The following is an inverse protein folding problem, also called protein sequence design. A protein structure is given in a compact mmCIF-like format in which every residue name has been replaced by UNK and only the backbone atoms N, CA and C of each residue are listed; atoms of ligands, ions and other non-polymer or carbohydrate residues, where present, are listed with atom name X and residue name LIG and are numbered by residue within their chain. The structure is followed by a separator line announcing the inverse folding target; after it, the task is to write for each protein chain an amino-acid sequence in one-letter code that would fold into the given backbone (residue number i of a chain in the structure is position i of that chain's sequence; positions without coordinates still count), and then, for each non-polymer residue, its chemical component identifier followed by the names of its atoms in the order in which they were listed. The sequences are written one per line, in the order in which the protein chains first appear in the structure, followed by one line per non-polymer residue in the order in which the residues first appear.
data_IF_577625095590
#
_entry.id   IF_577625095590
#
_cell.length_a   1.000
_cell.length_b   1.000
_cell.length_c   1.000
_cell.angle_alpha   90.00
_cell.angle_beta   90.00
_cell.angle_gamma   90.00
#
_symmetry.space_group_name_H-M   'P 1'
#
loop_
_entity.id
_entity.type
_entity.pdbx_description
1 polymer ?
#
# COMPACT_ATOMS: atom_id res chain seq x y z
N UNK A 1 1.67 15.84 39.40
CA UNK A 1 1.40 16.00 38.31
C UNK A 1 0.60 16.99 37.72
N UNK A 2 0.48 17.08 36.70
CA UNK A 2 -0.11 18.51 36.20
C UNK A 2 -1.86 17.88 35.43
N UNK A 3 -2.40 18.26 35.99
CA UNK A 3 -3.96 17.88 35.50
C UNK A 3 -4.21 18.32 34.14
N UNK A 4 -4.65 17.70 33.14
CA UNK A 4 -5.21 18.67 32.01
C UNK A 4 -6.54 18.96 31.92
N UNK A 5 -6.84 19.97 31.73
CA UNK A 5 -8.04 20.59 31.96
C UNK A 5 -9.02 19.58 31.39
N UNK A 6 -9.58 19.47 30.63
CA UNK A 6 -10.71 17.95 29.68
C UNK A 6 -11.01 17.04 31.18
N UNK A 7 -9.52 16.77 32.25
CA UNK A 7 -9.71 15.49 33.35
C UNK A 7 -10.06 16.13 34.35
N UNK A 8 -10.28 17.58 34.43
CA UNK A 8 -10.19 18.06 36.04
C UNK A 8 -11.65 17.55 36.60
N UNK A 9 -12.50 17.66 35.57
CA UNK A 9 -14.25 17.25 36.45
C UNK A 9 -14.10 15.70 36.24
N UNK A 10 -13.60 15.46 36.21
CA UNK A 10 -13.69 13.33 36.66
C UNK A 10 -13.15 13.13 37.62
N UNK A 11 -13.92 12.38 38.63
CA UNK A 11 -13.94 11.64 39.74
C UNK A 11 -12.64 11.59 40.61
N UNK A 12 -11.45 11.20 39.35
CA UNK A 12 -10.32 10.01 39.77
C UNK A 12 -9.99 11.46 40.34
N UNK A 13 -9.73 12.42 39.84
CA UNK A 13 -8.80 13.92 39.62
C UNK A 13 -8.47 14.37 40.48
N UNK A 14 -9.59 14.44 41.78
CA UNK A 14 -9.55 15.93 43.04
C UNK A 14 -9.13 14.72 43.98
N UNK A 15 -9.68 13.31 44.10
CA UNK A 15 -9.43 12.41 45.35
C UNK A 15 -7.96 11.56 45.06
N UNK A 16 -6.96 11.42 44.40
CA UNK A 16 -6.00 10.84 44.87
C UNK A 16 -5.06 10.87 45.92
N UNK A 17 -6.25 11.98 47.09
CA UNK A 17 -5.14 11.75 48.43
C UNK A 17 -4.63 10.21 49.07
N UNK A 18 -3.63 10.54 49.49
CA UNK A 18 -2.96 8.71 50.20
C UNK A 18 -4.12 7.06 49.51
N UNK A 19 -3.18 7.59 48.45
CA UNK A 19 -3.88 5.88 47.89
C UNK A 19 -2.58 5.13 47.44
N UNK A 20 -2.85 3.98 47.48
CA UNK A 20 -1.47 3.23 47.00
C UNK A 20 -1.66 3.13 45.10
N UNK A 21 -0.77 3.45 44.84
CA UNK A 21 -0.38 3.38 43.15
C UNK A 21 0.71 2.83 42.65
N UNK A 22 0.87 1.88 42.18
CA UNK A 22 1.92 1.53 41.37
C UNK A 22 1.47 1.22 39.56
N UNK A 23 2.82 2.14 38.92
CA UNK A 23 3.05 2.35 37.62
C UNK A 23 3.82 1.22 37.49
N UNK A 24 3.60 0.70 35.80
CA UNK A 24 4.88 -0.32 35.15
C UNK A 24 4.71 0.43 33.80
N UNK A 25 5.66 0.80 33.00
CA UNK A 25 5.56 1.02 32.16
C UNK A 25 5.58 0.20 31.19
N UNK A 26 4.89 0.59 29.94
CA UNK A 26 4.86 -0.62 28.67
C UNK A 26 5.83 0.26 27.82
N UNK A 27 6.70 -0.82 27.16
CA UNK A 27 7.56 -0.72 26.43
C UNK A 27 7.42 -1.42 25.43
N UNK A 28 7.78 -1.13 23.90
CA UNK A 28 7.22 -1.53 22.17
C UNK A 28 8.38 -1.71 21.73
N UNK A 29 9.02 -2.41 20.69
CA UNK A 29 10.14 -1.97 20.08
C UNK A 29 10.75 -0.83 19.79
N UNK A 30 12.08 -0.97 19.96
CA UNK A 30 12.61 0.06 20.08
C UNK A 30 13.30 0.88 21.29
N UNK A 31 12.70 0.70 22.39
CA UNK A 31 12.56 0.65 23.91
C UNK A 31 11.82 2.14 23.86
N UNK A 32 10.80 2.36 23.13
CA UNK A 32 9.95 3.23 22.77
C UNK A 32 8.70 3.03 24.45
N UNK A 33 8.43 3.80 25.33
CA UNK A 33 7.38 3.91 26.00
C UNK A 33 6.52 4.50 25.41
N UNK A 34 5.48 3.20 25.16
CA UNK A 34 3.59 3.56 24.50
C UNK A 34 3.03 3.70 25.73
N UNK A 35 3.25 3.72 27.23
CA UNK A 35 2.22 4.21 27.91
C UNK A 35 3.08 3.42 29.12
N UNK A 36 1.94 3.88 30.23
CA UNK A 36 2.04 2.97 31.25
C UNK A 36 0.69 2.07 32.12
N UNK A 37 0.51 1.10 32.47
CA UNK A 37 -0.35 0.63 33.34
C UNK A 37 -0.26 1.08 34.60
N UNK A 38 -1.55 1.40 35.21
CA UNK A 38 -1.56 1.67 36.76
C UNK A 38 -2.35 0.66 37.43
N UNK A 39 -1.55 0.48 38.47
CA UNK A 39 -2.77 -0.25 39.42
C UNK A 39 -3.24 0.41 40.79
N UNK A 40 -4.09 0.53 40.83
CA UNK A 40 -4.68 1.61 41.98
C UNK A 40 -5.84 1.36 43.25
N UNK A 41 -5.15 1.03 44.17
CA UNK A 41 -5.86 0.80 45.86
C UNK A 41 -6.97 1.81 46.30
N UNK A 42 -7.60 1.62 46.89
CA UNK A 42 -8.62 2.75 47.24
C UNK A 42 -8.44 2.88 48.97
N UNK A 43 -7.21 1.73 49.46
CA UNK A 43 -6.83 2.02 50.90
C UNK A 43 -5.54 2.54 50.51
N UNK A 44 -5.04 3.17 51.40
CA UNK A 44 -3.50 2.96 51.72
C UNK A 44 -2.39 2.12 52.04
N UNK A 45 -1.76 1.05 51.40
CA UNK A 45 -0.84 0.48 51.42
C UNK A 45 0.31 -0.09 50.71
N UNK A 46 1.10 -0.69 51.00
CA UNK A 46 2.27 -1.11 50.13
C UNK A 46 2.26 -2.29 49.24
N UNK A 47 2.69 -2.20 47.97
CA UNK A 47 2.52 -3.27 47.03
C UNK A 47 3.62 -4.00 47.18
N UNK A 48 3.50 -5.51 47.16
CA UNK A 48 4.79 -6.75 47.78
C UNK A 48 5.31 -6.52 46.28
N UNK A 49 6.43 -7.20 46.58
CA UNK A 49 7.46 -7.68 45.30
C UNK A 49 6.28 -8.54 44.59
N UNK A 50 5.94 -9.41 44.50
CA UNK A 50 5.17 -10.31 43.87
C UNK A 50 4.40 -9.22 42.84
N UNK A 51 3.25 -8.53 43.55
CA UNK A 51 2.32 -7.70 42.98
C UNK A 51 3.79 -6.49 41.82
N UNK A 52 4.65 -5.57 42.78
CA UNK A 52 5.57 -5.29 41.41
C UNK A 52 5.74 -6.03 40.54
N UNK A 53 6.11 -7.49 40.59
CA UNK A 53 6.75 -8.21 39.25
C UNK A 53 5.24 -8.80 38.24
N UNK A 54 3.66 -9.13 39.29
CA UNK A 54 2.80 -9.21 38.36
C UNK A 54 2.69 -8.08 37.41
N UNK A 55 2.66 -6.58 38.16
CA UNK A 55 2.54 -5.34 36.88
C UNK A 55 3.84 -5.11 35.97
N UNK A 56 4.93 -5.54 36.17
CA UNK A 56 5.56 -5.76 35.37
C UNK A 56 5.86 -6.77 34.01
N UNK A 57 5.02 -8.36 34.30
CA UNK A 57 4.78 -9.02 33.68
C UNK A 57 3.64 -8.42 32.74
N UNK A 58 3.22 -7.97 33.41
CA UNK A 58 1.20 -6.85 31.96
C UNK A 58 1.96 -6.67 31.43
N UNK A 59 3.11 -5.81 31.71
CA UNK A 59 3.52 -4.45 30.53
C UNK A 59 4.07 -4.71 30.01
N UNK A 60 5.04 -6.41 30.00
CA UNK A 60 5.84 -6.60 28.92
C UNK A 60 4.99 -7.34 27.97
N UNK A 61 3.70 -8.21 28.84
CA UNK A 61 3.31 -8.73 27.51
C UNK A 61 2.25 -7.74 26.99
N UNK A 62 1.52 -6.78 27.44
CA UNK A 62 0.99 -6.07 26.85
C UNK A 62 2.02 -5.39 25.34
N UNK A 63 2.77 -4.77 25.96
CA UNK A 63 4.23 -4.51 24.60
C UNK A 63 4.27 -5.52 23.34
N UNK A 64 4.30 -6.73 24.40
CA UNK A 64 4.83 -7.92 22.92
C UNK A 64 3.40 -8.02 22.42
N UNK A 65 2.02 -7.49 22.82
CA UNK A 65 0.81 -7.81 21.54
C UNK A 65 0.96 -6.32 21.26
N UNK A 66 0.95 -5.57 21.69
CA UNK A 66 1.02 -4.25 20.80
C UNK A 66 2.07 -4.17 19.77
N UNK A 67 3.30 -4.37 19.74
CA UNK A 67 4.20 -4.60 18.88
C UNK A 67 3.47 -6.20 17.50
N UNK A 68 3.00 -7.01 18.13
CA UNK A 68 2.18 -8.08 17.24
C UNK A 68 0.99 -6.92 16.69
N UNK A 69 0.48 -5.85 16.98
CA UNK A 69 -1.13 -5.45 16.37
C UNK A 69 -0.13 -4.39 15.29
N UNK A 70 0.63 -3.33 15.75
CA UNK A 70 1.87 -2.40 14.83
C UNK A 70 2.11 -3.71 13.75
N UNK A 71 2.96 -4.70 13.97
CA UNK A 71 3.36 -4.70 12.77
C UNK A 71 2.12 -5.26 11.64
N UNK A 72 1.28 -5.97 12.03
CA UNK A 72 0.16 -6.90 11.67
C UNK A 72 -0.51 -6.00 11.01
N UNK A 73 -0.72 -4.48 11.45
CA UNK A 73 -0.93 -3.71 10.71
C UNK A 73 -0.44 -2.64 9.97
N UNK A 74 0.78 -2.49 10.01
CA UNK A 74 1.93 -2.06 8.86
C UNK A 74 1.91 -2.83 8.01
N UNK A 75 1.72 -4.72 7.93
CA UNK A 75 1.57 -5.46 6.78
C UNK A 75 0.10 -4.90 5.99
N UNK A 76 -0.66 -4.62 6.53
CA UNK A 76 -2.19 -4.91 6.05
C UNK A 76 -2.40 -2.99 5.76
N UNK A 77 -1.28 -2.21 6.39
CA UNK A 77 -1.27 -0.44 5.53
C UNK A 77 -0.40 -0.36 4.56
N UNK A 78 0.29 -1.53 4.72
CA UNK A 78 1.83 -1.14 3.57
C UNK A 78 1.34 -0.86 2.71
N UNK A 79 1.90 0.48 2.74
CA UNK A 79 1.84 1.82 1.13
C UNK A 79 0.80 1.24 -0.14
N UNK A 80 -0.14 1.96 -0.76
CA UNK A 80 -0.39 1.20 -1.78
C UNK A 80 0.24 1.73 -2.74
N UNK A 81 1.43 0.91 -3.08
CA UNK A 81 2.56 1.09 -4.01
C UNK A 81 2.17 1.56 -5.19
N UNK A 82 2.06 3.10 -5.40
CA UNK A 82 2.81 3.50 -7.00
C UNK A 82 3.85 3.39 -7.21
N UNK A 83 4.48 2.73 -8.39
CA UNK A 83 5.59 2.72 -8.82
C UNK A 83 5.71 3.31 -10.25
N UNK A 84 6.03 4.64 -10.57
CA UNK A 84 6.26 5.53 -11.87
C UNK A 84 7.27 4.78 -12.12
N UNK A 85 6.74 4.08 -13.61
CA UNK A 85 8.01 4.17 -14.85
C UNK A 85 8.53 5.31 -15.77
N UNK A 86 7.73 6.57 -15.58
CA UNK A 86 7.91 7.56 -16.35
C UNK A 86 6.94 7.76 -17.65
N UNK A 87 7.13 9.20 -18.23
CA UNK A 87 5.76 9.26 -19.85
C UNK A 87 4.75 8.64 -19.39
N UNK A 88 4.49 9.01 -18.43
CA UNK A 88 2.73 8.56 -18.12
C UNK A 88 2.18 7.13 -17.71
N UNK A 89 3.87 6.59 -17.51
CA UNK A 89 3.06 5.02 -16.72
C UNK A 89 3.24 4.80 -15.25
N UNK A 90 2.12 4.09 -14.57
CA UNK A 90 2.32 3.28 -13.04
C UNK A 90 2.18 2.17 -12.91
N UNK A 91 2.77 1.74 -12.46
CA UNK A 91 2.39 0.27 -11.66
C UNK A 91 1.79 0.23 -10.39
N UNK A 92 0.46 -0.11 -10.42
CA UNK A 92 -0.01 -0.62 -8.75
C UNK A 92 -0.44 -2.20 -8.28
N UNK A 93 1.10 -2.73 -8.01
CA UNK A 93 0.88 -3.71 -7.49
C UNK A 93 0.33 -3.99 -6.61
N UNK A 94 -1.10 -5.29 -6.07
CA UNK A 94 -2.01 -5.55 -5.40
C UNK A 94 -1.51 -6.68 -4.48
N UNK A 95 -0.98 -7.01 -3.42
CA UNK A 95 -0.29 -7.94 -3.37
C UNK A 95 -0.67 -8.45 -2.04
N UNK A 96 -0.87 -9.78 -1.56
CA UNK A 96 -2.02 -9.94 -0.02
C UNK A 96 -3.10 -10.04 -0.29
N UNK A 97 -3.46 -9.61 1.14
CA UNK A 97 -5.12 -9.82 1.76
C UNK A 97 -5.75 -8.32 1.33
N UNK A 98 -6.81 -8.66 0.23
CA UNK A 98 -7.46 -7.19 0.14
C UNK A 98 -8.74 -6.79 0.89
N UNK A 99 -8.51 -6.70 1.74
CA UNK A 99 -9.98 -6.24 2.36
C UNK A 99 -10.60 -5.06 2.61
N UNK A 100 -11.90 -4.82 3.10
CA UNK A 100 -12.76 -3.74 2.72
C UNK A 100 -12.21 -2.31 2.70
N UNK A 101 -11.08 -2.16 4.14
CA UNK A 101 -10.54 -1.34 4.79
C UNK A 101 -9.11 -0.77 3.27
N UNK A 102 -8.62 -2.08 3.33
CA UNK A 102 -7.46 -1.66 2.45
C UNK A 102 -8.09 -0.99 0.76
N UNK A 103 -9.36 -1.83 0.14
CA UNK A 103 -9.68 -1.17 -0.90
C UNK A 103 -10.35 0.23 -1.03
N UNK A 104 -10.56 0.68 0.39
CA UNK A 104 -11.48 2.25 -0.01
C UNK A 104 -9.89 2.50 0.31
N UNK A 105 -8.86 2.78 1.06
CA UNK A 105 -7.69 3.69 0.77
C UNK A 105 -6.75 3.59 -0.17
N UNK A 106 -6.92 2.26 -1.32
CA UNK A 106 -6.31 1.74 -2.51
C UNK A 106 -7.25 2.85 -3.36
N UNK A 107 -8.51 2.74 -3.37
CA UNK A 107 -9.32 3.76 -4.10
C UNK A 107 -9.06 5.41 -4.48
N UNK A 108 -9.34 5.55 -2.70
CA UNK A 108 -8.73 7.23 -2.45
C UNK A 108 -7.40 7.67 -3.27
N UNK A 109 -6.03 6.64 -2.65
CA UNK A 109 -4.78 7.39 -3.03
C UNK A 109 -4.83 7.02 -4.52
N UNK A 110 -5.15 5.63 -5.05
CA UNK A 110 -5.21 6.11 -6.63
C UNK A 110 -4.98 6.66 -7.27
N UNK A 111 -6.73 7.22 -7.21
CA UNK A 111 -7.36 7.96 -7.78
C UNK A 111 -7.02 9.76 -7.81
N UNK A 112 -6.59 10.24 -6.48
CA UNK A 112 -6.35 10.90 -6.33
C UNK A 112 -4.54 11.12 -7.39
N UNK A 113 -3.49 10.49 -6.90
CA UNK A 113 -2.89 10.56 -7.50
C UNK A 113 -2.92 10.55 -9.20
N UNK A 114 -3.56 9.68 -9.55
CA UNK A 114 -3.95 10.32 -11.11
C UNK A 114 -4.27 11.50 -11.22
N UNK A 115 -4.81 12.56 -10.28
CA UNK A 115 -5.85 13.36 -10.53
C UNK A 115 -4.14 14.79 -10.08
N UNK A 116 -3.46 14.47 -9.63
CA UNK A 116 -2.47 15.24 -9.12
C UNK A 116 -1.13 15.00 -10.13
N UNK A 117 -0.99 14.00 -10.12
CA UNK A 117 0.15 13.15 -11.89
C UNK A 117 -0.60 13.30 -13.12
N UNK A 118 0.19 13.10 -14.05
CA UNK A 118 0.17 12.81 -15.23
C UNK A 118 0.18 11.46 -15.67
N UNK A 119 -1.00 10.90 -15.36
CA UNK A 119 -0.32 9.49 -15.95
C UNK A 119 -2.07 8.68 -16.90
N UNK A 120 -1.52 8.39 -18.31
CA UNK A 120 -1.69 8.01 -19.01
C UNK A 120 -2.33 6.29 -18.93
N UNK A 121 -0.59 5.68 -18.42
CA UNK A 121 -1.24 3.89 -18.33
C UNK A 121 -1.22 3.87 -16.83
N UNK A 122 -2.41 3.28 -16.18
CA UNK A 122 -2.24 2.69 -14.67
C UNK A 122 -2.27 0.91 -15.24
N UNK A 123 -1.39 0.02 -14.31
CA UNK A 123 -0.86 -1.18 -14.99
C UNK A 123 -1.07 -2.25 -13.49
N UNK A 124 -2.24 -2.71 -12.94
CA UNK A 124 -2.44 -2.94 -12.25
C UNK A 124 -2.44 -4.87 -11.71
N UNK A 125 -1.65 -5.15 -11.29
CA UNK A 125 -0.78 -6.22 -11.00
C UNK A 125 -1.87 -7.02 -9.60
N UNK A 126 -2.83 -8.00 -9.85
CA UNK A 126 -3.37 -8.92 -9.03
C UNK A 126 -2.67 -9.74 -8.78
N UNK A 127 -1.47 -10.43 -9.60
CA UNK A 127 -0.90 -11.82 -9.64
C UNK A 127 -0.74 -12.17 -7.57
N UNK A 128 -0.52 -11.42 -6.98
CA UNK A 128 -0.37 -11.97 -5.58
C UNK A 128 -1.45 -11.51 -4.78
N UNK A 129 -2.72 -11.70 -5.14
CA UNK A 129 -4.18 -10.88 -4.21
C UNK A 129 -4.62 -12.10 -3.79
N UNK A 130 -4.81 -12.06 -2.53
CA UNK A 130 -5.41 -13.29 -1.81
C UNK A 130 -6.99 -12.79 -1.54
N UNK A 131 -7.89 -13.15 -2.04
CA UNK A 131 -9.61 -13.18 -2.12
C UNK A 131 -9.89 -14.20 -1.68
N UNK A 132 -10.44 -13.93 -0.62
CA UNK A 132 -11.72 -15.38 -0.19
C UNK A 132 -13.03 -15.01 -0.49
N UNK A 133 -13.56 -13.78 -0.98
CA UNK A 133 -14.77 -13.37 -1.06
C UNK A 133 -15.10 -12.62 -2.49
N UNK A 134 -16.03 -12.66 -3.00
CA UNK A 134 -16.92 -12.05 -4.39
C UNK A 134 -16.54 -10.60 -4.03
N UNK A 135 -17.03 -10.35 -2.89
CA UNK A 135 -17.08 -8.78 -2.62
C UNK A 135 -15.93 -7.69 -2.67
N UNK A 136 -14.57 -8.61 -2.79
CA UNK A 136 -13.18 -7.68 -2.45
C UNK A 136 -12.88 -8.00 -4.09
N UNK A 137 -13.02 -8.52 -5.05
CA UNK A 137 -13.06 -8.21 -6.47
C UNK A 137 -14.48 -7.71 -7.50
N UNK A 138 -15.49 -7.06 -6.51
CA UNK A 138 -16.32 -6.23 -7.06
C UNK A 138 -15.74 -5.15 -6.80
N UNK A 139 -14.96 -4.25 -5.88
CA UNK A 139 -14.18 -3.82 -5.53
C UNK A 139 -13.18 -3.10 -6.15
N UNK A 140 -12.08 -4.28 -6.66
CA UNK A 140 -11.10 -4.10 -7.90
C UNK A 140 -12.07 -3.23 -9.08
N UNK A 141 -12.38 -4.01 -9.66
CA UNK A 141 -13.73 -3.62 -10.39
C UNK A 141 -13.85 -2.03 -10.42
N UNK A 142 -14.46 -1.99 -9.16
CA UNK A 142 -14.78 -0.50 -9.17
C UNK A 142 -13.52 0.16 -8.96
N UNK A 143 -12.89 0.38 -8.80
CA UNK A 143 -11.41 0.89 -9.35
C UNK A 143 -11.12 0.99 -10.47
N UNK A 144 -11.22 0.14 -11.32
CA UNK A 144 -10.51 0.34 -12.97
C UNK A 144 -11.56 0.88 -13.48
N UNK A 145 -13.07 0.82 -13.16
CA UNK A 145 -14.24 1.50 -13.96
C UNK A 145 -13.64 2.89 -13.59
N UNK A 146 -13.32 3.47 -12.13
CA UNK A 146 -12.78 4.92 -12.03
C UNK A 146 -11.67 5.37 -12.48
N UNK A 147 -10.65 4.68 -12.49
CA UNK A 147 -9.81 4.87 -13.63
C UNK A 147 -9.95 5.62 -14.60
N UNK A 148 -10.72 4.72 -15.27
CA UNK A 148 -11.20 5.21 -16.67
C UNK A 148 -12.08 6.20 -16.38
N UNK A 149 -12.80 6.34 -15.81
CA UNK A 149 -13.32 7.88 -15.81
C UNK A 149 -12.55 9.10 -15.55
N UNK A 150 -11.58 8.46 -14.59
CA UNK A 150 -10.49 9.96 -14.62
C UNK A 150 -9.33 9.77 -15.90
N UNK A 151 -9.75 9.28 -16.44
CA UNK A 151 -8.77 9.32 -18.04
C UNK A 151 -7.33 8.36 -17.85
N UNK A 152 -7.12 7.41 -16.79
CA UNK A 152 -5.89 6.66 -17.22
C UNK A 152 -6.59 5.20 -17.81
N UNK A 153 -6.08 4.77 -18.77
CA UNK A 153 -5.75 3.52 -19.35
C UNK A 153 -5.26 2.72 -18.39
N UNK A 154 -6.80 1.64 -18.44
CA UNK A 154 -5.92 0.48 -17.44
C UNK A 154 -5.31 -1.01 -17.82
N UNK A 155 -4.49 -0.86 -17.66
CA UNK A 155 -4.26 -2.94 -17.95
C UNK A 155 -4.13 -3.47 -16.89
N UNK A 156 -4.93 -4.59 -16.80
CA UNK A 156 -4.79 -5.48 -15.34
C UNK A 156 -4.33 -6.78 -16.00
N UNK A 157 -3.42 -7.27 -15.16
CA UNK A 157 -3.00 -8.12 -14.93
C UNK A 157 -2.97 -9.00 -13.73
N UNK A 158 -2.45 -10.79 -13.70
CA UNK A 158 -2.80 -11.62 -13.15
C UNK A 158 -3.88 -11.75 -12.99
N UNK A 159 -4.70 -12.10 -13.54
CA UNK A 159 -6.14 -12.26 -13.46
C UNK A 159 -6.94 -14.14 -12.87
N UNK A 160 -7.09 -13.94 -12.12
CA UNK A 160 -7.42 -15.26 -11.83
C UNK A 160 -9.03 -15.74 -12.05
N UNK A 161 -9.21 -17.41 -12.23
CA UNK A 161 -10.81 -17.79 -12.92
C UNK A 161 -11.72 -17.28 -11.90
N UNK A 162 -11.40 -16.81 -11.03
CA UNK A 162 -12.97 -16.67 -10.28
C UNK A 162 -12.86 -14.67 -10.47
N UNK A 163 -12.07 -14.16 -10.71
CA UNK A 163 -11.88 -12.86 -11.34
C UNK A 163 -12.41 -12.85 -12.76
N UNK A 164 -12.15 -13.53 -14.09
CA UNK A 164 -12.31 -13.43 -14.80
C UNK A 164 -14.18 -13.74 -15.02
N UNK A 165 -15.10 -14.40 -13.96
CA UNK A 165 -16.30 -14.78 -14.21
C UNK A 165 -16.79 -13.71 -13.78
N UNK A 166 -16.41 -13.02 -12.86
CA UNK A 166 -16.95 -11.77 -12.70
C UNK A 166 -16.97 -10.46 -13.01
N UNK A 167 -15.59 -10.75 -14.19
CA UNK A 167 -15.78 -9.71 -14.72
C UNK A 167 -16.53 -9.81 -15.95
N UNK A 168 -16.82 -11.02 -16.53
CA UNK A 168 -18.10 -11.43 -17.38
C UNK A 168 -19.55 -11.15 -16.72
N UNK A 169 -19.88 -11.03 -15.54
CA UNK A 169 -21.07 -10.74 -14.70
C UNK A 169 -21.23 -9.59 -14.96
N UNK A 170 -19.92 -8.50 -14.58
CA UNK A 170 -20.44 -7.13 -14.25
C UNK A 170 -20.71 -6.49 -15.64
N UNK A 171 -20.28 -7.80 -17.08
CA UNK A 171 -20.27 -6.95 -18.38
C UNK A 171 -19.63 -5.92 -18.83
N UNK A 172 -18.40 -6.37 -18.01
CA UNK A 172 -16.89 -5.22 -18.15
C UNK A 172 -16.24 -5.90 -19.39
N UNK A 173 -16.25 -5.16 -20.26
CA UNK A 173 -15.74 -5.51 -21.60
C UNK A 173 -14.74 -6.00 -21.90
N UNK A 174 -13.81 -6.83 -22.48
CA UNK A 174 -12.51 -6.57 -22.51
C UNK A 174 -11.93 -5.76 -23.45
N UNK A 175 -12.78 -4.75 -24.26
CA UNK A 175 -12.96 -3.58 -24.72
C UNK A 175 -12.32 -2.52 -23.89
N UNK A 176 -12.98 -2.34 -23.00
CA UNK A 176 -13.25 -1.35 -21.84
C UNK A 176 -11.49 -1.37 -20.85
N UNK A 177 -11.27 -2.37 -20.89
CA UNK A 177 -9.95 -3.19 -19.73
C UNK A 177 -9.12 -3.50 -20.45
N UNK A 178 -7.66 -3.40 -20.41
CA UNK A 178 -6.80 -3.95 -21.01
C UNK A 178 -6.67 -5.24 -20.45
N UNK A 179 -6.47 -6.43 -20.63
CA UNK A 179 -6.05 -7.98 -19.68
C UNK A 179 -4.97 -8.23 -20.55
N UNK A 180 -3.34 -8.50 -19.19
CA UNK A 180 -2.26 -8.88 -19.83
C UNK A 180 -1.85 -10.19 -19.12
N UNK A 181 -1.50 -11.25 -19.36
CA UNK A 181 -1.11 -12.73 -18.96
C UNK A 181 -0.27 -11.79 -18.02
N UNK A 182 0.61 -11.35 -18.06
CA UNK A 182 2.10 -11.13 -17.41
C UNK A 182 2.47 -9.26 -17.32
N UNK A 183 3.13 -8.96 -16.01
CA UNK A 183 3.40 -7.49 -16.03
C UNK A 183 5.01 -7.35 -17.53
N UNK A 184 5.40 -8.15 -18.36
CA UNK A 184 6.11 -7.78 -19.65
C UNK A 184 5.38 -7.92 -20.68
N UNK A 185 4.03 -8.70 -20.58
CA UNK A 185 3.30 -8.63 -21.86
C UNK A 185 2.46 -7.08 -21.83
N UNK A 186 2.19 -6.56 -20.58
CA UNK A 186 1.59 -5.19 -19.86
C UNK A 186 2.33 -4.26 -20.34
N UNK A 187 3.60 -4.27 -20.35
CA UNK A 187 4.35 -3.13 -20.52
C UNK A 187 4.55 -3.18 -22.16
N UNK A 188 4.93 -4.35 -22.92
CA UNK A 188 5.15 -4.28 -24.35
C UNK A 188 3.52 -3.84 -25.12
N UNK A 189 2.25 -4.27 -24.68
CA UNK A 189 1.30 -3.60 -25.09
C UNK A 189 1.33 -2.40 -25.20
N UNK A 190 1.53 -1.58 -24.05
CA UNK A 190 1.71 0.24 -23.97
C UNK A 190 2.80 0.32 -24.49
N UNK A 191 3.49 -0.05 -25.65
CA UNK A 191 4.71 -0.16 -26.18
C UNK A 191 6.31 0.46 -25.36
N UNK A 192 6.21 -0.12 -24.40
CA UNK A 192 7.40 -0.09 -23.74
C UNK A 192 8.15 -1.41 -24.08
N UNK A 193 9.32 -1.09 -24.61
CA UNK A 193 10.23 -1.58 -24.81
C UNK A 193 11.73 -2.22 -24.00
N UNK A 194 12.55 -3.10 -23.93
CA UNK A 194 13.53 -3.51 -23.59
C UNK A 194 14.70 -3.39 -24.44
N UNK A 195 15.24 -2.51 -24.96
CA UNK A 195 16.47 -2.20 -25.39
C UNK A 195 17.58 -2.47 -24.56
N UNK A 196 18.28 -3.69 -24.97
CA UNK A 196 20.14 -4.10 -24.78
C UNK A 196 20.39 -2.70 -25.25
N UNK A 197 21.34 -2.72 -24.20
CA UNK A 197 22.58 -1.48 -24.36
C UNK A 197 23.67 -1.60 -25.57
N UNK A 198 23.24 -2.98 -26.44
CA UNK A 198 24.54 -3.55 -27.01
C UNK A 198 24.04 -3.08 -28.63
N UNK A 199 22.89 -2.62 -29.24
CA UNK A 199 22.03 -2.03 -30.46
C UNK A 199 22.09 -0.81 -30.67
N UNK A 200 22.31 0.07 -29.41
CA UNK A 200 22.42 1.49 -29.81
C UNK A 200 23.86 1.90 -30.17
N UNK A 201 24.62 1.75 -31.13
CA UNK A 201 25.45 2.69 -31.68
C UNK A 201 25.73 2.32 -33.43
N UNK A 202 25.11 1.23 -34.16
CA UNK A 202 24.89 1.37 -35.46
C UNK A 202 23.92 1.50 -35.95
N UNK A 203 23.89 2.88 -37.10
CA UNK A 203 22.43 3.75 -37.59
C UNK A 203 22.10 2.14 -38.59
N UNK A 204 20.77 2.59 -38.33
CA UNK A 204 19.79 1.29 -39.41
C UNK A 204 20.42 0.93 -40.23
N UNK A 205 20.30 0.22 -41.16
CA UNK A 205 21.07 -0.53 -42.69
C UNK A 205 20.13 0.59 -43.34
N UNK A 206 18.91 1.23 -42.91
CA UNK A 206 17.91 2.20 -44.02
C UNK A 206 18.72 3.74 -44.21
N UNK A 207 19.28 4.15 -42.69
CA UNK A 207 19.84 5.12 -42.76
C UNK A 207 21.43 5.31 -43.38
N UNK A 208 22.17 4.12 -43.17
CA UNK A 208 23.29 4.33 -44.03
C UNK A 208 23.50 3.76 -45.67
N UNK A 209 22.53 3.27 -45.98
CA UNK A 209 21.92 3.47 -47.48
C UNK A 209 21.53 4.62 -48.35
N UNK A 210 21.40 5.51 -46.90
CA UNK A 210 21.01 6.96 -47.76
C UNK A 210 22.00 7.83 -47.36
N UNK A 211 22.67 7.80 -46.23
CA UNK A 211 24.00 8.32 -46.40
C UNK A 211 25.00 7.70 -47.43
N UNK A 212 25.19 6.52 -47.81
CA UNK A 212 26.33 6.51 -48.51
C UNK A 212 25.28 7.17 -50.01
N UNK A 213 23.96 7.06 -50.60
CA UNK A 213 23.68 7.61 -51.73
C UNK A 213 23.69 9.08 -51.62
N UNK A 214 23.81 9.59 -50.69
CA UNK A 214 23.95 10.61 -50.70
C UNK A 214 25.61 10.96 -51.16
N UNK A 215 26.36 10.65 -50.24
CA UNK A 215 27.86 10.98 -50.54
C UNK A 215 28.20 10.45 -52.17
N UNK A 216 27.45 9.62 -52.54
CA UNK A 216 27.93 9.50 -54.34
C UNK A 216 27.05 10.43 -55.08
N UNK A 217 26.22 10.96 -54.69
CA UNK A 217 25.54 12.18 -55.65
C UNK A 217 26.37 13.73 -55.51
N UNK A 218 26.71 13.29 -54.41
CA UNK A 218 27.75 14.51 -53.82
C UNK A 218 28.93 14.58 -54.86
N UNK A 219 29.95 12.96 -55.12
CA UNK A 219 31.09 13.34 -55.56
C UNK A 219 30.94 13.02 -57.90
N UNK A 220 29.17 13.27 -58.25
CA UNK A 220 29.13 13.28 -59.40
C UNK A 220 28.93 14.78 -59.59
N UNK A 221 29.01 16.02 -58.78
CA UNK A 221 28.92 17.04 -59.29
C UNK A 221 30.14 18.40 -59.02
#
# INVERSE_FOLDING_TARGET
MKTDERTKDMWITEDIGERAVIGAPIYIQDSQSFGTICGMDLYPRKFTRKEHHLFKMMADLLGSVIDADIEQRRVESAAVPLVPLGQGVTILPLTGLFSEQRARLVVDKVLRYCAEEDVDYMIIDSSGLITEESEMTDKLLYLIECLILVGAETVLTGVRPDQAQLLHKQNLSADRVAIAPSMPEALRRIGLKLTTSAEELEPSAQEKVEAEQKKEEQEQQ
#
